data_IF_836598502174
#
_entry.id   IF_836598502174
#
_cell.length_a   1.000
_cell.length_b   1.000
_cell.length_c   1.000
_cell.angle_alpha   90.00
_cell.angle_beta   90.00
_cell.angle_gamma   90.00
#
_symmetry.space_group_name_H-M   'P 1'
#
loop_
_entity.id
_entity.type
_entity.pdbx_description
1 polymer ?
#
# COMPACT_ATOMS: atom_id res chain seq x y z
N UNK A 1 6.27 10.27 17.09
CA UNK A 1 7.00 9.34 15.92
C UNK A 1 7.53 8.02 17.28
N UNK A 2 7.05 7.22 16.89
CA UNK A 2 7.79 5.45 17.10
C UNK A 2 8.43 5.05 16.53
N UNK A 3 9.65 4.73 16.96
CA UNK A 3 10.75 3.75 16.34
C UNK A 3 10.67 2.68 16.06
N UNK A 4 10.62 1.93 14.58
CA UNK A 4 10.33 0.62 14.37
C UNK A 4 11.96 -0.05 14.60
N UNK A 5 11.59 -1.23 15.69
CA UNK A 5 12.67 -2.14 15.79
C UNK A 5 13.59 -2.68 15.03
N UNK A 6 12.64 -2.90 13.42
CA UNK A 6 13.33 -3.68 12.33
C UNK A 6 13.94 -3.09 11.54
N UNK A 7 15.08 -3.95 11.29
CA UNK A 7 16.21 -3.23 10.39
C UNK A 7 15.47 -3.69 8.82
N UNK A 8 15.55 -3.26 8.15
CA UNK A 8 15.34 -3.77 6.71
C UNK A 8 15.84 -3.53 5.60
N UNK A 9 16.19 -4.36 4.94
CA UNK A 9 17.41 -3.52 3.51
C UNK A 9 15.88 -4.17 2.42
N UNK A 10 16.67 -4.53 1.44
CA UNK A 10 16.22 -4.72 0.09
C UNK A 10 14.74 -4.34 -0.56
N UNK A 11 15.01 -3.19 -0.60
CA UNK A 11 13.90 -1.84 -1.29
C UNK A 11 14.77 -1.76 -2.59
N UNK A 12 13.80 -1.92 -3.64
CA UNK A 12 13.85 -1.38 -5.15
C UNK A 12 12.90 -0.53 -5.65
N UNK A 13 13.51 1.13 -5.64
CA UNK A 13 12.12 1.71 -6.52
C UNK A 13 12.02 1.92 -7.85
N UNK A 14 10.60 1.67 -8.44
CA UNK A 14 10.46 1.71 -9.91
C UNK A 14 9.88 3.01 -10.31
N UNK A 15 10.52 4.11 -10.74
CA UNK A 15 9.57 5.03 -11.63
C UNK A 15 9.12 4.92 -13.09
N UNK A 16 7.84 4.98 -13.27
CA UNK A 16 7.01 4.42 -13.80
C UNK A 16 7.14 5.62 -15.34
N UNK A 17 7.62 6.93 -15.15
CA UNK A 17 8.16 7.34 -16.04
C UNK A 17 6.95 7.98 -16.62
N UNK A 18 5.63 7.92 -16.20
CA UNK A 18 4.25 8.16 -16.49
C UNK A 18 3.73 9.61 -15.60
N UNK A 19 3.51 10.56 -16.21
CA UNK A 19 3.15 12.14 -15.61
C UNK A 19 2.20 11.58 -14.90
N UNK A 20 2.21 12.68 -13.68
CA UNK A 20 0.79 12.04 -12.28
C UNK A 20 -0.24 13.00 -12.96
N UNK A 21 -1.23 11.83 -13.03
CA UNK A 21 -2.77 13.06 -13.11
C UNK A 21 -3.53 12.35 -11.86
N UNK A 22 -3.55 13.17 -10.75
CA UNK A 22 -4.41 12.60 -9.55
C UNK A 22 -5.24 13.48 -9.21
N UNK A 23 -5.62 14.54 -9.26
CA UNK A 23 -6.33 15.34 -8.71
C UNK A 23 -7.67 15.26 -8.56
N UNK A 24 -8.18 14.93 -9.90
CA UNK A 24 -10.21 14.43 -10.04
C UNK A 24 -9.86 12.82 -9.51
N UNK A 25 -9.07 12.02 -9.22
CA UNK A 25 -9.24 10.42 -9.20
C UNK A 25 -8.98 10.56 -7.00
N UNK A 26 -8.33 10.89 -6.99
CA UNK A 26 -8.28 11.07 -5.34
C UNK A 26 -9.06 12.03 -5.05
N UNK A 27 -9.34 13.14 -4.73
CA UNK A 27 -10.58 13.89 -5.10
C UNK A 27 -12.27 13.19 -5.00
N UNK A 28 -12.16 11.82 -5.83
CA UNK A 28 -13.69 11.32 -6.22
C UNK A 28 -13.61 10.00 -5.12
N UNK A 29 -12.12 9.43 -4.54
CA UNK A 29 -12.13 8.32 -3.68
C UNK A 29 -12.19 9.14 -2.26
N UNK A 30 -11.42 10.22 -1.99
CA UNK A 30 -11.88 11.34 -0.87
C UNK A 30 -13.00 11.16 -0.33
N UNK A 31 -14.21 11.97 -1.54
CA UNK A 31 -15.28 12.19 -1.25
C UNK A 31 -16.04 10.72 -0.99
N UNK A 32 -15.76 9.83 -1.57
CA UNK A 32 -16.40 8.47 -1.86
C UNK A 32 -16.43 7.87 -0.41
N UNK A 33 -15.31 7.85 0.37
CA UNK A 33 -14.59 7.49 1.52
C UNK A 33 -15.26 7.85 2.42
N UNK A 34 -15.35 9.47 2.32
CA UNK A 34 -16.04 10.41 3.21
C UNK A 34 -17.25 10.49 3.55
N UNK A 35 -18.14 10.01 2.46
CA UNK A 35 -19.61 9.80 2.54
C UNK A 35 -19.85 8.48 3.08
N UNK A 36 -19.29 7.40 2.79
CA UNK A 36 -19.19 6.11 3.28
C UNK A 36 -19.02 5.97 4.70
N UNK A 37 -17.94 6.91 5.19
CA UNK A 37 -17.94 7.10 6.73
C UNK A 37 -18.79 7.81 7.74
N UNK A 38 -19.26 9.01 6.86
CA UNK A 38 -20.22 9.59 7.43
C UNK A 38 -21.77 8.45 7.55
N UNK A 39 -22.03 7.80 7.07
CA UNK A 39 -23.15 7.16 6.82
C UNK A 39 -22.69 5.98 8.00
N UNK A 40 -21.69 5.29 7.93
CA UNK A 40 -21.25 3.90 8.84
C UNK A 40 -21.57 4.64 10.39
N UNK A 41 -21.08 5.97 10.81
CA UNK A 41 -21.34 6.43 12.32
C UNK A 41 -22.36 6.98 12.44
N UNK A 42 -23.94 6.97 11.25
CA UNK A 42 -25.08 6.92 11.69
C UNK A 42 -25.17 5.70 11.95
N UNK A 43 -24.96 4.68 11.38
CA UNK A 43 -25.51 3.17 11.20
C UNK A 43 -24.72 2.23 12.68
N UNK A 44 -23.61 2.22 12.92
CA UNK A 44 -23.03 1.60 13.53
C UNK A 44 -22.57 2.13 14.75
N UNK A 45 -22.94 1.69 16.17
CA UNK A 45 -22.80 1.92 17.01
C UNK A 45 -21.23 2.42 17.62
N UNK A 46 -20.60 3.03 18.18
CA UNK A 46 -19.49 3.99 18.67
C UNK A 46 -18.56 3.63 17.64
N UNK A 47 -19.37 3.61 16.10
CA UNK A 47 -18.15 3.72 15.08
C UNK A 47 -17.02 4.90 15.32
N UNK A 48 -15.68 4.11 14.96
CA UNK A 48 -14.77 4.76 15.12
C UNK A 48 -13.79 4.06 14.14
N UNK A 49 -13.25 4.81 13.10
CA UNK A 49 -12.80 3.91 11.92
C UNK A 49 -11.18 3.77 12.10
N UNK A 50 -10.38 4.16 13.27
CA UNK A 50 -9.27 3.54 13.22
C UNK A 50 -9.68 2.21 14.26
N UNK A 51 -11.07 1.53 15.11
CA UNK A 51 -10.88 0.65 15.70
C UNK A 51 -11.40 -0.33 15.55
N UNK A 52 -12.73 0.25 14.84
CA UNK A 52 -14.51 -0.75 14.47
C UNK A 52 -13.84 -1.61 13.26
N UNK A 53 -14.01 -2.80 13.67
CA UNK A 53 -13.59 -4.33 13.08
C UNK A 53 -14.71 -4.45 11.64
N UNK A 54 -13.45 -4.30 10.46
CA UNK A 54 -14.13 -4.45 9.58
C UNK A 54 -15.43 -5.78 8.93
N UNK A 55 -15.67 -6.75 9.93
CA UNK A 55 -16.36 -7.60 10.30
C UNK A 55 -18.06 -7.19 10.83
N UNK A 56 -17.85 -6.06 11.62
CA UNK A 56 -18.70 -5.35 11.82
C UNK A 56 -19.46 -4.32 11.28
N UNK A 57 -18.81 -3.97 9.83
CA UNK A 57 -19.40 -2.77 9.28
C UNK A 57 -19.83 -3.51 7.70
N UNK A 58 -19.13 -4.87 7.69
CA UNK A 58 -19.88 -5.65 6.61
C UNK A 58 -21.03 -5.55 5.97
N UNK A 59 -22.10 -6.00 7.00
CA UNK A 59 -23.30 -5.97 6.28
C UNK A 59 -23.76 -4.86 6.11
N UNK A 60 -23.00 -3.75 6.48
CA UNK A 60 -23.74 -2.20 5.97
C UNK A 60 -23.48 -1.33 4.70
N UNK A 61 -22.16 -2.02 4.26
CA UNK A 61 -21.68 -1.74 3.19
C UNK A 61 -22.35 -1.64 1.72
N UNK A 62 -23.31 -2.74 1.86
CA UNK A 62 -24.49 -3.14 0.52
C UNK A 62 -25.41 -1.20 1.11
N UNK A 63 -25.11 -0.63 2.14
CA UNK A 63 -26.22 0.57 2.04
C UNK A 63 -25.64 1.53 1.83
N UNK A 64 -24.21 1.38 1.62
CA UNK A 64 -23.47 2.83 0.95
C UNK A 64 -23.80 3.27 -0.69
N UNK A 65 -23.77 4.64 -0.91
CA UNK A 65 -23.98 4.87 -2.07
C UNK A 65 -22.69 4.91 -3.38
N UNK A 66 -22.89 4.10 -4.32
CA UNK A 66 -21.91 4.48 -5.55
C UNK A 66 -20.86 3.41 -5.20
N UNK A 67 -19.75 3.98 -5.60
CA UNK A 67 -18.17 3.68 -5.32
C UNK A 67 -17.99 3.41 -3.72
N UNK A 68 -18.95 4.28 -2.42
CA UNK A 68 -18.50 4.13 -1.26
C UNK A 68 -18.23 2.77 -0.53
N UNK A 69 -18.90 2.10 -0.80
CA UNK A 69 -18.92 0.38 -0.34
C UNK A 69 -17.55 -0.29 -0.57
N UNK A 70 -17.23 0.17 -1.91
CA UNK A 70 -15.67 0.05 -2.46
C UNK A 70 -14.27 0.58 -1.54
N UNK A 71 -14.55 1.74 -1.35
CA UNK A 71 -13.82 2.53 -1.16
C UNK A 71 -13.57 2.32 0.37
N UNK A 72 -14.89 2.20 0.99
CA UNK A 72 -14.55 2.20 2.62
C UNK A 72 -13.96 0.94 2.84
N UNK A 73 -14.46 -0.09 2.29
CA UNK A 73 -14.03 -1.60 2.48
C UNK A 73 -12.49 -1.69 2.29
N UNK A 74 -12.04 -1.31 1.13
CA UNK A 74 -10.38 -0.87 0.45
C UNK A 74 -9.98 -0.50 2.00
N UNK A 75 -10.25 0.91 2.61
CA UNK A 75 -9.41 1.76 3.46
C UNK A 75 -9.61 1.04 5.02
N UNK A 76 -10.44 0.16 5.06
CA UNK A 76 -10.17 -0.63 6.30
C UNK A 76 -9.31 -1.92 6.27
N UNK A 77 -9.21 -2.26 5.07
CA UNK A 77 -8.31 -3.63 4.91
C UNK A 77 -7.49 -2.91 4.65
N UNK A 78 -6.92 -1.79 4.28
CA UNK A 78 -5.20 -1.29 4.23
C UNK A 78 -4.73 -0.96 5.86
N UNK A 79 -5.99 -0.35 6.24
CA UNK A 79 -5.73 0.00 7.80
C UNK A 79 -5.31 -0.69 8.55
N UNK A 80 -6.06 -2.01 8.27
CA UNK A 80 -6.04 -3.57 8.84
C UNK A 80 -4.40 -4.24 8.93
N UNK A 81 -4.10 -4.25 7.22
CA UNK A 81 -2.74 -4.29 6.75
C UNK A 81 -1.72 -3.47 7.70
N UNK A 82 -1.66 -1.95 7.04
CA UNK A 82 -0.84 -1.75 8.21
C UNK A 82 -0.54 -1.70 9.58
N UNK A 83 -2.03 -2.09 10.34
CA UNK A 83 -1.87 -2.48 12.08
C UNK A 83 -1.06 -4.32 11.94
N UNK A 84 -1.16 -5.12 10.93
CA UNK A 84 -0.21 -5.99 10.87
C UNK A 84 1.09 -5.96 10.74
N UNK A 85 1.79 -5.02 9.61
CA UNK A 85 2.74 -4.58 9.37
C UNK A 85 3.66 -4.11 10.48
N UNK A 86 3.10 -2.92 11.04
CA UNK A 86 3.47 -2.29 12.12
C UNK A 86 3.48 -3.26 13.41
N UNK A 87 2.53 -4.32 13.87
CA UNK A 87 3.10 -5.15 15.01
C UNK A 87 4.12 -6.32 14.40
N UNK A 88 4.24 -6.28 13.23
CA UNK A 88 5.39 -7.59 12.51
C UNK A 88 6.94 -6.57 12.74
N UNK A 89 6.98 -5.50 12.64
CA UNK A 89 8.53 -4.72 12.44
C UNK A 89 8.14 -4.13 13.81
N UNK A 90 7.54 -4.68 14.49
CA UNK A 90 8.05 -4.01 15.70
C UNK A 90 8.73 -4.91 17.22
N UNK A 91 8.65 -6.30 15.79
CA UNK A 91 9.48 -7.42 16.79
C UNK A 91 10.69 -7.37 16.83
N UNK A 92 11.55 -6.47 15.70
CA UNK A 92 12.80 -6.49 15.54
C UNK A 92 13.12 -6.94 14.11
N UNK A 93 13.21 -8.30 14.69
CA UNK A 93 14.15 -9.36 13.62
C UNK A 93 12.85 -10.16 12.95
N UNK A 94 13.22 -10.30 12.23
CA UNK A 94 12.24 -10.56 10.98
C UNK A 94 13.10 -12.06 10.05
N UNK A 95 12.18 -12.97 10.58
CA UNK A 95 12.76 -14.68 9.76
C UNK A 95 12.07 -14.05 8.30
N UNK A 96 12.78 -15.36 7.32
CA UNK A 96 11.93 -15.45 5.91
C UNK A 96 10.52 -15.78 6.09
N UNK A 97 9.75 -16.26 6.63
CA UNK A 97 8.29 -16.73 6.90
C UNK A 97 7.78 -15.04 7.21
N UNK A 98 8.51 -13.86 8.00
CA UNK A 98 7.97 -12.28 8.47
C UNK A 98 8.29 -11.71 7.04
N UNK A 99 9.89 -11.94 6.43
CA UNK A 99 10.04 -11.40 5.37
C UNK A 99 8.82 -11.44 4.32
N UNK A 100 8.36 -12.86 3.90
CA UNK A 100 7.54 -13.58 3.07
C UNK A 100 6.24 -12.36 3.20
N UNK A 101 5.73 -12.77 4.88
CA UNK A 101 4.26 -12.14 5.07
C UNK A 101 4.36 -10.62 4.53
N UNK A 102 5.38 -9.79 4.76
CA UNK A 102 5.42 -8.82 4.53
C UNK A 102 5.26 -8.05 3.31
N UNK A 103 6.21 -8.94 2.50
CA UNK A 103 5.55 -8.86 1.33
C UNK A 103 4.16 -9.21 0.52
N UNK A 104 3.65 -9.85 1.14
CA UNK A 104 2.03 -10.41 0.95
C UNK A 104 1.36 -9.44 1.66
N UNK A 105 1.35 -8.73 2.63
CA UNK A 105 1.33 -7.36 2.90
C UNK A 105 0.87 -6.48 1.44
N UNK A 106 2.22 -6.59 1.17
CA UNK A 106 2.31 -4.99 0.58
C UNK A 106 1.67 -5.74 -1.06
N UNK A 107 1.58 -6.81 -1.48
CA UNK A 107 0.60 -7.21 -2.66
C UNK A 107 -0.66 -6.82 -2.34
N UNK A 108 -1.17 -7.14 -1.49
CA UNK A 108 -2.76 -7.38 -1.00
C UNK A 108 -3.28 -5.97 -0.55
N UNK A 109 -2.30 -4.99 -0.07
CA UNK A 109 -2.61 -3.24 -0.17
C UNK A 109 -1.97 -2.74 -1.84
N UNK A 110 -1.06 -3.12 -2.84
CA UNK A 110 -1.49 -2.97 -4.03
C UNK A 110 -2.79 -3.41 -4.51
N UNK A 111 -3.50 -4.39 -4.34
CA UNK A 111 -4.91 -4.68 -4.60
C UNK A 111 -5.96 -3.60 -4.60
N UNK A 112 -5.91 -3.49 -2.68
CA UNK A 112 -6.61 -2.58 -2.60
C UNK A 112 -6.36 -1.44 -3.18
N UNK A 113 -5.43 -0.83 -3.59
CA UNK A 113 -5.36 0.60 -4.28
C UNK A 113 -5.87 0.00 -5.66
N UNK A 114 -5.39 -0.60 -5.82
CA UNK A 114 -6.26 -0.61 -7.77
C UNK A 114 -7.30 -1.33 -7.74
N UNK A 115 -7.93 -1.96 -7.48
CA UNK A 115 -9.62 -2.55 -7.49
C UNK A 115 -10.31 -1.55 -5.84
N UNK A 116 -9.77 -1.76 -5.29
CA UNK A 116 -10.45 -0.72 -4.16
C UNK A 116 -10.78 0.75 -4.24
N UNK A 117 -9.59 1.33 -4.14
CA UNK A 117 -9.57 2.89 -4.08
C UNK A 117 -9.29 3.38 -5.28
N UNK A 118 -9.39 2.65 -6.54
CA UNK A 118 -8.94 3.25 -7.83
C UNK A 118 -7.49 4.15 -8.19
N UNK A 119 -6.56 3.59 -7.41
CA UNK A 119 -5.62 4.98 -7.39
C UNK A 119 -4.36 4.12 -8.29
N UNK A 120 -4.28 2.63 -9.20
CA UNK A 120 -3.37 2.48 -9.57
C UNK A 120 -3.52 2.97 -11.02
N UNK A 121 -2.33 3.31 -11.80
CA UNK A 121 -2.04 2.72 -13.76
C UNK A 121 -1.34 1.64 -14.22
N UNK A 122 -1.78 1.55 -15.16
CA UNK A 122 -1.41 0.19 -15.52
C UNK A 122 0.08 -0.07 -15.68
N UNK A 123 0.99 1.03 -15.64
CA UNK A 123 2.24 0.75 -15.82
C UNK A 123 3.10 0.82 -14.64
N UNK A 124 2.01 1.25 -13.29
CA UNK A 124 2.46 0.61 -12.22
C UNK A 124 2.46 -0.73 -11.74
N UNK A 125 1.11 -1.11 -11.73
CA UNK A 125 0.89 -2.62 -11.60
C UNK A 125 1.92 -3.56 -12.72
N UNK A 126 2.32 -3.21 -14.34
CA UNK A 126 3.46 -3.91 -14.71
C UNK A 126 4.55 -4.08 -14.28
N UNK A 127 4.76 -2.81 -13.92
CA UNK A 127 6.34 -2.88 -12.90
C UNK A 127 6.28 -3.72 -11.69
N UNK A 128 5.24 -3.83 -10.76
CA UNK A 128 5.08 -4.75 -9.77
C UNK A 128 4.82 -6.11 -10.39
N UNK A 129 4.66 -6.35 -11.37
CA UNK A 129 4.50 -7.67 -11.46
C UNK A 129 5.87 -8.30 -12.29
N UNK A 130 6.56 -7.20 -13.16
CA UNK A 130 7.79 -7.78 -13.67
C UNK A 130 9.00 -7.97 -12.50
N UNK A 131 8.68 -7.56 -11.34
CA UNK A 131 9.36 -6.94 -10.06
C UNK A 131 9.19 -7.96 -9.25
N UNK A 132 7.86 -8.67 -9.17
CA UNK A 132 7.78 -10.36 -8.77
C UNK A 132 8.22 -11.31 -9.08
N UNK A 133 7.98 -11.35 -10.47
CA UNK A 133 8.59 -12.26 -11.42
C UNK A 133 10.25 -12.81 -11.55
N UNK A 134 10.85 -11.28 -10.83
CA UNK A 134 12.26 -11.06 -11.10
C UNK A 134 12.86 -11.35 -9.63
N UNK A 135 11.53 -12.11 -8.24
CA UNK A 135 11.54 -12.42 -7.28
C UNK A 135 11.89 -11.52 -6.63
N UNK A 136 11.24 -10.53 -6.31
CA UNK A 136 10.31 -9.57 -5.39
C UNK A 136 9.54 -10.66 -4.42
N UNK A 137 9.31 -9.79 -2.94
CA UNK A 137 8.58 -10.46 -2.33
C UNK A 137 6.99 -10.41 -2.97
N UNK A 138 7.04 -8.66 -2.90
CA UNK A 138 6.13 -7.77 -2.97
C UNK A 138 6.43 -6.48 -3.31
N UNK A 139 5.24 -6.16 -3.62
CA UNK A 139 5.72 -4.23 -4.10
C UNK A 139 4.16 -3.90 -3.97
N UNK A 140 4.14 -2.20 -4.34
CA UNK A 140 3.03 -1.37 -4.37
C UNK A 140 3.41 0.09 -4.45
N UNK A 141 2.19 0.57 -5.25
CA UNK A 141 2.47 2.23 -5.38
C UNK A 141 3.05 2.60 -4.13
N UNK A 142 3.64 4.13 -4.20
CA UNK A 142 4.12 4.78 -3.75
C UNK A 142 3.79 6.30 -4.09
N UNK A 143 3.41 6.97 -3.03
CA UNK A 143 2.42 8.22 -2.59
C UNK A 143 1.19 7.98 -3.59
N UNK A 144 0.52 9.14 -4.68
CA UNK A 144 -0.51 9.05 -4.66
C UNK A 144 -1.46 8.37 -5.56
N UNK A 145 -0.22 7.74 -6.51
CA UNK A 145 -0.54 6.64 -7.36
C UNK A 145 -1.23 7.37 -8.71
N UNK A 146 -1.78 7.03 -9.60
CA UNK A 146 -2.00 7.04 -11.08
C UNK A 146 -0.76 7.49 -11.80
N UNK A 147 0.29 7.08 -11.87
CA UNK A 147 1.26 7.37 -12.31
C UNK A 147 2.48 7.75 -11.16
N UNK A 148 3.65 8.42 -11.78
CA UNK A 148 4.93 8.09 -10.54
C UNK A 148 5.79 7.11 -10.45
N UNK A 149 5.96 6.76 -8.60
CA UNK A 149 6.90 5.44 -8.56
C UNK A 149 5.49 4.23 -8.09
N UNK A 150 6.62 3.02 -7.92
CA UNK A 150 6.46 2.24 -7.18
C UNK A 150 7.65 1.51 -6.05
N UNK A 151 7.44 0.78 -5.04
CA UNK A 151 8.64 0.14 -4.80
C UNK A 151 8.24 -1.35 -4.46
N UNK A 152 9.08 -2.07 -4.82
CA UNK A 152 9.27 -3.25 -4.46
C UNK A 152 10.55 -3.98 -3.13
N UNK A 153 9.65 -4.97 -2.47
CA UNK A 153 10.72 -5.41 -1.34
C UNK A 153 11.07 -6.86 -1.92
N UNK A 154 12.82 -7.00 -2.36
CA UNK A 154 13.17 -7.94 -2.61
C UNK A 154 14.61 -7.93 -1.77
N UNK A 155 14.67 -8.82 -0.77
CA UNK A 155 15.78 -8.94 -0.06
C UNK A 155 16.59 -9.58 -1.02
N UNK A 156 17.96 -9.58 -1.48
CA UNK A 156 18.57 -10.46 -1.51
C UNK A 156 18.82 -10.20 -3.22
N UNK A 157 17.83 -9.93 -4.04
CA UNK A 157 17.50 -9.85 -5.49
C UNK A 157 17.34 -8.62 -6.08
N UNK A 158 17.67 -7.75 -5.27
CA UNK A 158 17.82 -6.42 -5.85
C UNK A 158 18.18 -6.07 -7.32
N UNK A 159 19.30 -6.74 -7.56
CA UNK A 159 20.13 -6.24 -8.96
C UNK A 159 18.65 -7.02 -10.17
N UNK A 160 18.26 -8.20 -9.68
CA UNK A 160 17.43 -8.60 -10.52
C UNK A 160 16.34 -7.85 -10.91
N UNK A 161 15.66 -7.62 -9.66
CA UNK A 161 14.36 -6.73 -9.66
C UNK A 161 14.58 -5.38 -10.43
N UNK A 162 15.73 -4.45 -9.88
CA UNK A 162 15.79 -3.24 -10.56
C UNK A 162 15.69 -3.58 -12.37
N UNK A 163 16.41 -4.83 -12.91
CA UNK A 163 16.80 -4.95 -14.05
C UNK A 163 15.57 -5.33 -15.02
N UNK A 164 14.66 -5.76 -13.82
CA UNK A 164 13.12 -5.85 -14.97
C UNK A 164 12.55 -5.26 -14.86
N UNK A 165 12.37 -4.09 -13.88
CA UNK A 165 11.71 -2.95 -13.65
C UNK A 165 12.34 -1.46 -14.95
N UNK A 166 13.97 -2.05 -15.16
CA UNK A 166 14.26 -1.23 -16.33
C UNK A 166 13.58 -2.26 -17.37
N UNK A 167 13.85 -3.27 -17.67
CA UNK A 167 13.17 -4.07 -18.88
C UNK A 167 11.76 -3.52 -19.19
N UNK A 168 10.76 -3.38 -17.74
CA UNK A 168 9.39 -3.58 -18.54
C UNK A 168 9.57 -1.78 -18.61
N UNK A 169 10.70 -1.21 -19.05
CA UNK A 169 10.17 0.24 -19.58
C UNK A 169 10.15 1.18 -18.54
N UNK A 170 10.57 0.93 -17.09
CA UNK A 170 10.33 1.81 -15.88
C UNK A 170 11.50 2.63 -15.50
N UNK A 171 12.19 3.10 -14.46
CA UNK A 171 13.58 3.10 -14.09
C UNK A 171 13.88 2.58 -12.56
N UNK A 172 14.45 1.83 -12.70
CA UNK A 172 14.60 1.16 -11.33
C UNK A 172 15.55 2.02 -10.32
N UNK A 173 15.70 1.87 -9.33
CA UNK A 173 16.96 2.28 -8.36
C UNK A 173 16.89 1.44 -7.07
N UNK A 174 17.91 0.68 -7.09
CA UNK A 174 18.66 -0.04 -5.21
C UNK A 174 17.70 1.38 -4.23
N UNK A 175 17.53 1.46 -3.13
CA UNK A 175 17.51 1.80 -2.01
C UNK A 175 17.43 1.34 -0.61
N UNK A 176 18.01 2.24 0.19
CA UNK A 176 18.22 1.77 1.68
C UNK A 176 17.47 2.46 2.45
N UNK A 177 16.83 2.24 3.64
CA UNK A 177 16.40 2.78 4.65
C UNK A 177 16.80 3.78 5.51
N UNK A 178 16.73 4.70 5.62
CA UNK A 178 17.03 5.76 6.06
C UNK A 178 17.20 5.97 7.49
N UNK A 179 17.67 6.70 8.44
CA UNK A 179 17.80 6.26 9.95
C UNK A 179 17.00 7.23 10.75
N UNK A 180 15.80 7.28 10.12
CA UNK A 180 14.72 7.72 10.66
C UNK A 180 14.13 9.28 10.56
N UNK A 181 13.14 9.71 11.54
CA UNK A 181 13.67 11.22 11.92
C UNK A 181 14.25 11.84 12.49
N UNK A 182 14.87 12.93 12.49
CA UNK A 182 15.69 13.36 13.25
C UNK A 182 15.69 14.89 13.76
N UNK A 183 15.58 15.20 15.11
CA UNK A 183 15.48 16.50 15.19
C UNK A 183 17.05 16.80 15.19
N UNK A 184 17.66 17.66 14.99
CA UNK A 184 18.55 19.03 14.85
C UNK A 184 18.52 20.06 16.12
N UNK A 185 18.66 19.79 16.85
CA UNK A 185 18.28 20.53 18.22
C UNK A 185 19.46 21.96 18.13
#
# INVERSE_FOLDING_TARGET
>A
CEPLAAELDGFVLGESLVPKETTDTLRRSREAASQGFAMLAEMVPDFDVRWTPLAQVERYLDRLPGDAARVVRAQFVNRDLCQEARRLLWRGQLDDDDRRRLGQMLLEHQRQLRDGVGVSHPKLDALIEAAVEAGALGGKLNGSGMGGCMFAYAPGRQAEVKAAIDDAGGRGHIVSVGPGLRVDI
#
